data_IF_464384231557
#
_entry.id   IF_464384231557
#
_cell.length_a   1.000
_cell.length_b   1.000
_cell.length_c   1.000
_cell.angle_alpha   90.00
_cell.angle_beta   90.00
_cell.angle_gamma   90.00
#
_symmetry.space_group_name_H-M   'P 1'
#
loop_
_entity.id
_entity.type
_entity.pdbx_description
1 polymer ?
#
# COMPACT_ATOMS: atom_id res chain seq x y z
N UNK A 1 -15.00 28.35 9.95
CA UNK A 1 -14.47 29.99 9.26
C UNK A 1 -14.63 30.43 8.04
N UNK A 2 -14.51 31.95 7.48
CA UNK A 2 -15.69 32.44 6.82
C UNK A 2 -14.98 32.56 5.09
N UNK A 3 -16.08 33.17 3.92
CA UNK A 3 -15.31 32.78 2.89
C UNK A 3 -14.33 33.18 2.40
N UNK A 4 -14.27 34.55 2.99
CA UNK A 4 -12.90 35.42 2.86
C UNK A 4 -11.65 34.55 2.72
N UNK A 5 -11.80 34.29 4.43
CA UNK A 5 -10.28 33.61 4.56
C UNK A 5 -10.33 32.32 3.55
N UNK A 6 -10.92 31.38 3.85
CA UNK A 6 -11.26 30.28 2.57
C UNK A 6 -10.58 30.58 0.88
N UNK A 7 -11.47 32.14 0.70
CA UNK A 7 -10.81 32.26 -0.66
C UNK A 7 -9.35 32.38 -1.05
N UNK A 8 -8.77 33.40 -0.18
CA UNK A 8 -7.54 32.97 -0.05
C UNK A 8 -6.25 32.13 -0.06
N UNK A 9 -6.55 31.49 0.94
CA UNK A 9 -6.10 29.59 0.88
C UNK A 9 -6.45 29.42 -0.79
N UNK A 10 -7.67 29.05 -0.83
CA UNK A 10 -7.82 28.39 -2.17
C UNK A 10 -7.20 28.69 -3.86
N UNK A 11 -7.08 29.95 -3.51
CA UNK A 11 -6.52 30.70 -4.74
C UNK A 11 -4.89 30.42 -4.45
N UNK A 12 -4.08 30.48 -3.22
CA UNK A 12 -3.12 30.20 -3.03
C UNK A 12 -3.05 28.55 -3.72
N UNK A 13 -3.63 27.69 -3.23
CA UNK A 13 -3.47 26.37 -3.64
C UNK A 13 -3.99 25.87 -4.77
N UNK A 14 -4.49 26.79 -5.97
CA UNK A 14 -5.02 27.30 -7.25
C UNK A 14 -3.56 27.24 -8.08
N UNK A 15 -2.48 28.66 -7.73
CA UNK A 15 -1.30 28.15 -8.09
C UNK A 15 -0.56 27.80 -7.75
N UNK A 16 -0.22 27.11 -6.86
CA UNK A 16 0.48 25.84 -6.40
C UNK A 16 0.37 24.52 -7.48
N UNK A 17 -0.89 24.39 -7.40
CA UNK A 17 -1.10 23.22 -8.38
C UNK A 17 -0.92 23.72 -9.88
N UNK A 18 -0.69 25.05 -10.84
CA UNK A 18 -0.38 25.29 -11.96
C UNK A 18 0.51 25.56 -12.39
N UNK A 19 1.28 25.42 -10.74
CA UNK A 19 3.22 25.31 -10.86
C UNK A 19 3.65 23.60 -11.12
N UNK A 20 2.95 22.85 -10.55
CA UNK A 20 3.44 21.92 -10.29
C UNK A 20 3.71 21.08 -11.98
N UNK A 21 4.85 20.94 -12.49
CA UNK A 21 5.18 19.92 -13.26
C UNK A 21 5.27 18.46 -12.98
N UNK A 22 4.63 17.39 -14.34
CA UNK A 22 4.17 16.20 -14.05
C UNK A 22 5.17 15.56 -15.26
N UNK A 23 6.02 16.15 -16.09
CA UNK A 23 6.21 15.84 -17.08
C UNK A 23 7.68 15.01 -16.93
N UNK A 24 7.90 14.85 -15.93
CA UNK A 24 9.43 14.06 -15.35
C UNK A 24 8.53 12.89 -14.69
N UNK A 25 7.63 12.63 -14.42
CA UNK A 25 6.62 11.46 -13.21
C UNK A 25 6.30 10.40 -13.88
N UNK A 26 6.43 9.42 -12.98
CA UNK A 26 6.00 8.13 -13.75
C UNK A 26 4.56 7.70 -13.43
N UNK A 27 4.06 7.18 -14.91
CA UNK A 27 2.85 6.83 -15.01
C UNK A 27 2.25 5.98 -14.22
N UNK A 28 1.38 5.89 -13.26
CA UNK A 28 0.93 4.49 -11.95
C UNK A 28 -0.10 3.76 -13.20
N UNK A 29 0.00 2.44 -12.95
CA UNK A 29 -0.74 1.51 -13.43
C UNK A 29 -2.18 1.74 -13.01
N UNK A 30 -2.40 2.09 -11.74
CA UNK A 30 -3.44 2.28 -10.89
C UNK A 30 -4.32 3.77 -11.63
N UNK A 31 -3.57 4.60 -12.75
CA UNK A 31 -5.21 5.56 -12.93
C UNK A 31 -5.69 4.62 -13.76
N UNK A 32 -5.94 3.60 -14.63
CA UNK A 32 -6.86 2.60 -15.58
C UNK A 32 -7.49 2.13 -14.46
N UNK A 33 -7.87 2.45 -13.10
CA UNK A 33 -9.13 2.01 -12.09
C UNK A 33 -9.98 3.17 -11.96
N UNK A 34 -9.46 4.25 -12.00
CA UNK A 34 -10.31 5.37 -12.53
C UNK A 34 -10.88 5.63 -13.16
N UNK A 35 -12.47 6.07 -12.93
CA UNK A 35 -13.09 6.01 -14.00
C UNK A 35 -14.11 7.66 -13.72
N UNK A 36 -13.95 9.06 -14.81
CA UNK A 36 -14.13 9.87 -15.07
C UNK A 36 -15.88 9.65 -15.44
N UNK A 37 -16.59 8.56 -15.79
CA UNK A 37 -18.20 8.85 -16.21
C UNK A 37 -18.67 8.48 -15.55
N UNK A 38 -18.03 7.56 -14.00
CA UNK A 38 -18.62 7.20 -12.83
C UNK A 38 -19.17 8.11 -12.22
N UNK A 39 -20.58 8.16 -11.80
CA UNK A 39 -21.35 8.78 -10.62
C UNK A 39 -21.04 8.46 -9.21
N UNK A 40 -19.51 7.66 -9.00
CA UNK A 40 -19.19 7.41 -7.96
C UNK A 40 -18.23 8.26 -7.66
N UNK A 41 -18.02 8.59 -6.10
CA UNK A 41 -16.36 9.15 -5.74
C UNK A 41 -15.02 8.41 -6.28
N UNK A 42 -14.28 8.78 -6.95
CA UNK A 42 -12.81 8.13 -7.35
C UNK A 42 -12.43 8.55 -5.89
N UNK A 43 -11.93 7.15 -5.01
CA UNK A 43 -11.23 7.53 -3.57
C UNK A 43 -9.76 6.68 -3.69
N UNK A 44 -8.82 7.25 -4.13
CA UNK A 44 -7.37 6.90 -3.61
C UNK A 44 -7.11 6.89 -2.30
N UNK A 45 -6.23 5.83 -1.92
CA UNK A 45 -5.85 5.55 -0.69
C UNK A 45 -4.68 5.06 -0.48
N UNK A 46 -3.98 5.02 0.23
CA UNK A 46 -2.49 4.72 0.65
C UNK A 46 -1.62 5.31 1.46
N UNK A 47 -0.54 5.43 2.06
CA UNK A 47 0.04 5.21 2.88
C UNK A 47 1.16 6.40 2.56
N UNK A 48 0.89 7.52 3.82
CA UNK A 48 1.31 8.76 3.44
C UNK A 48 2.70 8.84 2.07
N UNK A 49 2.63 9.75 1.66
CA UNK A 49 3.76 10.52 0.42
C UNK A 49 4.11 9.26 -0.66
N UNK A 50 3.15 8.25 -1.10
CA UNK A 50 3.10 7.09 -1.82
C UNK A 50 2.37 7.77 -3.13
N UNK A 51 2.01 8.95 -3.64
CA UNK A 51 1.85 9.94 -4.66
C UNK A 51 0.20 9.51 -5.18
N UNK A 52 -0.28 9.79 -4.16
CA UNK A 52 -2.08 9.84 -4.40
C UNK A 52 -2.49 11.08 -4.60
N UNK A 53 -2.05 12.24 -4.36
CA UNK A 53 -2.53 13.19 -4.82
C UNK A 53 -1.70 13.95 -6.24
N UNK A 54 -0.73 13.36 -6.66
CA UNK A 54 -0.21 13.34 -7.46
C UNK A 54 -0.76 12.47 -9.09
N UNK A 55 -1.35 11.03 -8.84
CA UNK A 55 -1.89 10.07 -9.39
C UNK A 55 -3.61 10.93 -9.93
N UNK A 56 -3.88 11.84 -9.11
CA UNK A 56 -5.22 12.54 -9.31
C UNK A 56 -5.18 13.31 -10.44
N UNK A 57 -4.18 14.47 -9.85
CA UNK A 57 -3.64 15.26 -10.79
C UNK A 57 -3.08 15.02 -11.76
N UNK A 58 -1.97 13.81 -11.95
CA UNK A 58 -1.93 13.85 -13.61
C UNK A 58 -2.94 13.03 -14.39
N UNK A 59 -3.71 12.22 -13.51
CA UNK A 59 -4.69 11.70 -14.22
C UNK A 59 -6.13 12.62 -14.94
N UNK A 60 -6.33 13.52 -14.21
CA UNK A 60 -7.55 15.15 -14.44
C UNK A 60 -6.58 15.57 -15.74
N UNK A 61 -5.29 16.31 -15.43
CA UNK A 61 -5.00 16.97 -16.45
C UNK A 61 -4.37 16.40 -17.96
N UNK A 62 -3.84 15.22 -18.04
CA UNK A 62 -3.83 14.24 -18.97
C UNK A 62 -5.11 14.18 -19.81
N UNK A 63 -6.16 13.62 -19.14
CA UNK A 63 -7.48 13.89 -19.85
C UNK A 63 -8.15 15.23 -20.34
N UNK A 64 -7.55 16.41 -19.68
CA UNK A 64 -7.46 17.96 -20.43
C UNK A 64 -9.01 17.84 -19.24
N UNK A 65 -9.25 17.57 -18.55
CA UNK A 65 -10.14 18.09 -17.18
C UNK A 65 -9.73 19.48 -16.45
N UNK A 66 -10.82 19.99 -16.55
CA UNK A 66 -10.92 21.11 -15.83
C UNK A 66 -11.62 21.12 -14.09
N UNK A 67 -10.82 21.35 -13.43
CA UNK A 67 -11.33 20.55 -11.58
C UNK A 67 -10.72 21.95 -11.12
N UNK A 68 -12.04 22.15 -9.79
CA UNK A 68 -11.73 22.59 -8.90
C UNK A 68 -10.57 21.86 -7.76
N UNK A 69 -10.05 22.12 -6.86
CA UNK A 69 -9.35 21.77 -6.13
C UNK A 69 -8.86 22.45 -4.57
N UNK A 70 -8.89 21.32 -3.69
CA UNK A 70 -8.39 21.76 -2.28
C UNK A 70 -8.04 20.88 -1.57
N UNK A 71 -6.56 21.09 -0.44
CA UNK A 71 -5.91 20.01 0.07
C UNK A 71 -6.99 20.30 1.64
N UNK A 72 -6.91 19.74 2.49
CA UNK A 72 -6.90 19.73 3.64
C UNK A 72 -5.67 19.21 4.71
N UNK A 73 -5.09 19.05 4.07
CA UNK A 73 -3.22 19.05 5.00
C UNK A 73 -2.87 20.35 4.92
N UNK A 74 -3.64 21.77 4.67
CA UNK A 74 -3.40 22.60 5.12
C UNK A 74 -3.05 23.14 6.44
N UNK A 75 -2.30 23.61 7.10
CA UNK A 75 -2.08 23.89 8.53
C UNK A 75 -3.32 25.14 8.57
N UNK A 76 -3.83 26.05 7.78
CA UNK A 76 -4.45 27.17 8.15
C UNK A 76 -5.75 26.72 7.92
N UNK A 77 -6.39 25.04 7.75
CA UNK A 77 -7.38 24.90 7.80
C UNK A 77 -7.74 23.77 8.97
N UNK A 78 -6.54 23.40 9.97
CA UNK A 78 -6.61 22.47 11.20
C UNK A 78 -8.15 23.30 11.46
N UNK A 79 -8.19 23.85 12.10
CA UNK A 79 -9.92 24.55 12.79
C UNK A 79 -10.50 24.09 11.90
N UNK A 80 -10.82 24.21 10.62
CA UNK A 80 -11.94 23.84 10.21
C UNK A 80 -12.68 22.57 10.33
N UNK A 81 -14.49 23.09 10.44
CA UNK A 81 -15.55 22.13 10.89
C UNK A 81 -16.17 21.70 9.49
N UNK A 82 -17.20 20.74 9.87
CA UNK A 82 -17.80 20.21 8.43
C UNK A 82 -19.21 21.67 8.54
N UNK A 83 -19.56 22.76 9.10
CA UNK A 83 -20.15 23.51 9.25
C UNK A 83 -19.74 24.40 8.14
N UNK A 84 -18.27 24.56 8.18
CA UNK A 84 -17.26 25.87 7.30
C UNK A 84 -17.37 25.02 5.34
N UNK A 85 -17.37 24.35 5.28
CA UNK A 85 -18.12 23.32 3.90
C UNK A 85 -18.49 23.98 2.96
N UNK A 86 -19.72 25.19 3.34
CA UNK A 86 -20.46 25.28 2.59
C UNK A 86 -19.99 26.94 1.98
N UNK A 87 -19.41 27.24 2.80
CA UNK A 87 -18.19 28.43 2.76
C UNK A 87 -17.03 28.00 1.62
N UNK A 88 -16.75 26.75 1.91
CA UNK A 88 -15.43 26.47 1.25
C UNK A 88 -15.95 26.38 0.01
N UNK A 89 -17.26 25.49 -0.63
CA UNK A 89 -17.73 25.09 -1.69
C UNK A 89 -18.41 26.87 -2.66
N UNK A 90 -18.91 28.04 -1.63
CA UNK A 90 -18.35 29.45 -2.35
C UNK A 90 -17.37 30.17 -2.97
N UNK A 91 -16.03 29.70 -1.71
CA UNK A 91 -14.66 30.44 -2.46
C UNK A 91 -14.14 29.31 -3.88
N UNK A 92 -14.91 27.60 -3.44
CA UNK A 92 -14.20 27.34 -5.01
C UNK A 92 -14.93 28.05 -6.00
N UNK A 93 -15.98 28.09 -5.96
CA UNK A 93 -17.02 28.97 -6.92
C UNK A 93 -16.46 30.01 -7.44
N UNK A 94 -15.86 30.98 -6.45
CA UNK A 94 -15.43 32.21 -6.60
C UNK A 94 -14.02 32.24 -7.45
N UNK A 95 -13.40 31.07 -6.96
CA UNK A 95 -11.94 30.99 -7.78
C UNK A 95 -11.90 30.44 -9.14
N UNK A 96 -12.67 29.04 -9.28
CA UNK A 96 -12.78 28.38 -10.45
C UNK A 96 -14.13 28.95 -11.37
N UNK A 97 -15.02 29.32 -11.19
CA UNK A 97 -16.20 29.46 -11.66
C UNK A 97 -16.83 28.42 -11.67
N UNK A 98 -18.14 27.92 -12.99
CA UNK A 98 -18.86 26.73 -12.65
C UNK A 98 -17.46 25.76 -12.75
N UNK A 99 -17.67 24.25 -11.84
CA UNK A 99 -17.34 23.09 -12.69
C UNK A 99 -17.81 22.09 -11.90
N UNK A 100 -17.17 21.00 -12.87
CA UNK A 100 -18.22 19.68 -12.47
C UNK A 100 -17.66 18.40 -11.86
N UNK A 101 -15.94 18.98 -11.92
CA UNK A 101 -15.02 18.31 -11.12
C UNK A 101 -14.15 18.21 -10.50
N UNK A 102 -14.28 18.03 -8.65
CA UNK A 102 -13.65 18.32 -7.78
C UNK A 102 -12.95 17.03 -7.24
N UNK A 103 -11.64 17.61 -6.69
CA UNK A 103 -10.81 16.98 -6.04
C UNK A 103 -10.02 17.68 -4.77
N UNK A 104 -11.10 16.62 -3.80
CA UNK A 104 -10.63 16.83 -2.13
C UNK A 104 -9.65 16.15 -2.14
N UNK A 105 -7.93 16.99 -1.65
CA UNK A 105 -7.41 16.17 -1.04
C UNK A 105 -6.82 15.76 0.38
N UNK A 106 -7.11 14.70 1.21
CA UNK A 106 -7.05 14.45 2.22
C UNK A 106 -8.35 15.11 3.53
N UNK A 107 -9.08 14.63 2.47
CA UNK A 107 -10.79 15.20 2.84
C UNK A 107 -10.77 14.54 4.11
N UNK A 108 -10.21 13.38 4.96
CA UNK A 108 -10.46 13.11 6.29
C UNK A 108 -9.93 13.50 7.60
N UNK A 109 -9.06 14.78 7.60
CA UNK A 109 -9.37 15.48 8.08
C UNK A 109 -10.85 16.41 8.75
N UNK A 110 -11.46 16.63 7.29
CA UNK A 110 -12.32 17.06 8.56
C UNK A 110 -13.55 16.52 9.17
N UNK A 111 -13.55 16.27 10.21
CA UNK A 111 -14.61 15.37 10.82
C UNK A 111 -16.56 15.87 10.07
N UNK A 112 -16.77 14.74 9.75
CA UNK A 112 -18.39 14.52 9.08
C UNK A 112 -18.71 15.14 7.29
N UNK A 113 -16.92 14.97 7.08
CA UNK A 113 -16.89 15.01 5.44
C UNK A 113 -18.06 14.21 4.68
N UNK A 114 -18.21 12.84 5.14
CA UNK A 114 -19.08 11.91 3.84
C UNK A 114 -20.69 12.65 3.62
N UNK A 115 -21.13 13.58 4.60
CA UNK A 115 -22.57 13.97 4.50
C UNK A 115 -21.75 15.38 3.23
N UNK A 116 -20.98 16.04 2.71
CA UNK A 116 -20.63 16.85 2.19
C UNK A 116 -20.67 16.18 0.87
N UNK A 117 -19.93 15.30 0.74
CA UNK A 117 -19.52 14.27 -0.17
C UNK A 117 -20.70 14.10 -1.00
N UNK A 118 -21.65 12.81 -0.07
CA UNK A 118 -22.90 12.40 -0.80
C UNK A 118 -23.89 13.41 -1.08
N UNK A 119 -23.80 15.05 -0.41
CA UNK A 119 -24.32 15.95 -1.38
C UNK A 119 -24.01 16.46 -2.56
N UNK A 120 -22.96 16.35 -2.71
CA UNK A 120 -22.23 16.59 -4.30
C UNK A 120 -22.55 15.42 -5.19
N UNK A 121 -22.61 14.52 -4.81
CA UNK A 121 -22.89 13.66 -5.34
C UNK A 121 -24.06 13.52 -5.80
N UNK A 122 -25.28 13.80 -4.98
CA UNK A 122 -26.54 14.10 -5.38
C UNK A 122 -26.64 15.23 -6.43
N UNK A 123 -26.10 16.36 -6.16
CA UNK A 123 -26.05 17.30 -7.06
C UNK A 123 -25.10 16.84 -8.36
N UNK A 124 -24.47 15.65 -9.31
CA UNK A 124 -24.36 15.04 -9.86
C UNK A 124 -22.51 15.67 -10.00
N UNK A 125 -22.07 16.10 -9.32
CA UNK A 125 -20.29 16.44 -9.33
C UNK A 125 -19.52 14.93 -9.43
N UNK A 126 -18.69 15.09 -9.83
CA UNK A 126 -17.50 14.22 -10.49
C UNK A 126 -16.29 14.24 -9.33
N UNK A 127 -16.73 13.62 -8.25
CA UNK A 127 -15.55 14.07 -6.68
C UNK A 127 -14.49 12.62 -6.82
N UNK A 128 -12.53 13.17 -6.82
CA UNK A 128 -11.93 12.55 -6.55
C UNK A 128 -11.52 12.75 -5.49
N UNK A 129 -10.98 12.11 -4.71
CA UNK A 129 -10.78 12.10 -2.78
C UNK A 129 -9.64 11.13 -2.79
N UNK A 130 -8.50 11.78 -1.64
CA UNK A 130 -7.44 11.19 -1.59
C UNK A 130 -7.73 10.94 0.51
N UNK A 131 -6.99 10.13 0.87
CA UNK A 131 -6.47 10.06 2.04
C UNK A 131 -5.40 8.98 2.91
N UNK A 132 -4.74 8.97 3.32
CA UNK A 132 -3.96 8.24 4.28
C UNK A 132 -4.54 7.68 4.88
N UNK A 133 -5.78 7.34 5.13
CA UNK A 133 -6.24 6.15 6.58
C UNK A 133 -7.31 5.23 5.50
N UNK A 134 -6.82 3.84 5.69
CA UNK A 134 -8.10 3.21 4.79
C UNK A 134 -9.09 2.77 5.59
N UNK A 135 -9.11 2.79 7.15
CA UNK A 135 -10.56 2.72 8.07
C UNK A 135 -11.38 3.70 8.21
N UNK A 136 -11.09 4.62 7.84
CA UNK A 136 -11.71 5.88 8.17
C UNK A 136 -12.76 5.86 6.59
N UNK A 137 -11.74 6.05 6.14
CA UNK A 137 -12.50 6.07 4.34
C UNK A 137 -13.52 4.91 4.40
N UNK A 138 -12.94 3.64 4.90
CA UNK A 138 -13.85 2.32 4.55
C UNK A 138 -15.12 2.45 5.45
N UNK A 139 -14.77 2.81 7.00
CA UNK A 139 -15.94 3.16 7.96
C UNK A 139 -16.73 3.80 7.14
N UNK A 140 -16.55 5.18 7.28
CA UNK A 140 -17.44 6.34 7.21
C UNK A 140 -17.69 6.01 5.48
N UNK A 141 -16.87 5.71 4.50
CA UNK A 141 -17.24 5.14 2.46
C UNK A 141 -18.54 3.89 3.05
N UNK A 142 -18.51 2.93 3.90
CA UNK A 142 -19.54 1.55 3.92
C UNK A 142 -20.76 2.44 5.06
N UNK A 143 -20.67 3.33 5.78
CA UNK A 143 -22.09 3.88 6.66
C UNK A 143 -22.37 5.00 5.60
N UNK A 144 -21.48 5.90 4.92
CA UNK A 144 -22.53 7.21 4.32
C UNK A 144 -21.96 6.86 2.48
N UNK A 145 -21.15 6.16 2.59
CA UNK A 145 -21.13 6.39 0.74
C UNK A 145 -20.91 4.97 0.66
N UNK A 146 -21.83 4.50 0.71
CA UNK A 146 -22.47 2.36 0.30
C UNK A 146 -22.59 2.65 -1.05
N UNK A 147 -21.98 1.50 -1.63
CA UNK A 147 -22.24 1.67 -3.35
C UNK A 147 -22.00 2.71 -3.95
N UNK A 148 -21.02 3.76 -3.61
CA UNK A 148 -21.30 4.89 -3.79
C UNK A 148 -19.82 6.05 -3.97
N UNK A 149 -18.99 4.76 -4.24
CA UNK A 149 -17.49 5.20 -4.07
C UNK A 149 -16.99 3.77 -5.08
N UNK A 150 -15.85 4.10 -5.54
CA UNK A 150 -14.64 3.45 -6.55
C UNK A 150 -13.69 3.77 -5.50
N UNK A 151 -12.63 2.48 -5.01
CA UNK A 151 -11.44 2.14 -4.50
C UNK A 151 -10.53 2.24 -5.24
N UNK A 152 -9.44 2.98 -4.77
CA UNK A 152 -7.84 2.09 -5.24
C UNK A 152 -7.03 2.43 -4.32
N UNK A 153 -6.62 1.40 -4.38
CA UNK A 153 -5.31 1.34 -3.27
C UNK A 153 -4.00 1.68 -3.54
N UNK A 154 -3.06 2.60 -3.52
CA UNK A 154 -1.86 3.16 -3.89
C UNK A 154 -0.94 2.30 -3.38
N UNK A 155 0.19 1.93 -3.78
CA UNK A 155 1.17 1.51 -2.90
C UNK A 155 2.45 2.56 -3.32
N UNK A 156 3.59 2.64 -2.75
CA UNK A 156 5.01 2.69 -3.25
C UNK A 156 5.29 2.50 -4.60
N UNK A 157 6.31 3.08 -5.07
CA UNK A 157 6.57 2.33 -6.75
C UNK A 157 6.67 0.89 -6.38
N UNK A 158 6.25 0.19 -7.86
CA UNK A 158 6.65 -0.73 -7.82
C UNK A 158 7.82 -1.28 -8.37
N UNK A 159 8.39 -2.12 -8.92
CA UNK A 159 9.23 -2.47 -9.31
C UNK A 159 9.82 -2.37 -10.73
N UNK A 160 8.78 -2.52 -11.43
CA UNK A 160 8.65 -2.10 -12.96
C UNK A 160 8.34 -0.31 -13.00
N UNK A 161 7.86 0.34 -12.25
CA UNK A 161 7.87 1.50 -11.99
C UNK A 161 9.20 2.43 -11.02
N UNK A 162 9.68 1.29 -10.27
CA UNK A 162 11.65 1.92 -10.02
C UNK A 162 12.27 1.79 -11.17
N UNK A 163 12.13 0.55 -12.21
CA UNK A 163 13.07 0.25 -13.42
C UNK A 163 12.55 1.34 -14.15
N UNK A 164 11.19 1.92 -14.36
CA UNK A 164 10.74 3.16 -15.38
C UNK A 164 11.35 4.76 -14.59
N UNK A 165 11.39 4.27 -13.39
CA UNK A 165 12.00 5.92 -13.01
C UNK A 165 13.66 6.13 -13.30
N UNK A 166 14.31 5.03 -13.05
CA UNK A 166 15.78 4.77 -13.35
C UNK A 166 15.85 4.43 -15.05
N UNK A 167 15.22 4.69 -15.42
CA UNK A 167 15.48 4.31 -17.74
C UNK A 167 16.11 3.25 -17.51
N UNK A 168 15.89 2.08 -16.65
CA UNK A 168 16.30 0.79 -17.01
C UNK A 168 15.50 -0.15 -17.43
N UNK A 169 15.89 -0.87 -18.86
CA UNK A 169 15.64 -1.58 -19.52
C UNK A 169 14.54 -2.83 -19.61
N UNK A 170 13.72 -3.15 -19.08
CA UNK A 170 13.26 -4.23 -18.77
C UNK A 170 12.61 -4.97 -19.92
N UNK A 171 13.24 -5.27 -21.16
CA UNK A 171 12.78 -5.40 -22.56
C UNK A 171 13.78 -6.52 -23.20
N UNK A 172 14.59 -5.90 -22.68
CA UNK A 172 16.05 -6.61 -23.02
C UNK A 172 16.33 -7.62 -22.82
N UNK A 173 16.40 -9.03 -23.75
CA UNK A 173 17.06 -10.48 -22.96
C UNK A 173 18.77 -10.25 -22.39
N UNK A 174 19.48 -9.53 -23.13
CA UNK A 174 20.95 -9.46 -23.18
C UNK A 174 21.36 -9.85 -21.89
N UNK A 175 22.27 -10.60 -21.93
CA UNK A 175 23.56 -10.35 -20.64
C UNK A 175 23.39 -9.28 -19.45
N UNK A 176 23.79 -7.91 -20.05
CA UNK A 176 24.11 -7.01 -19.61
C UNK A 176 22.88 -6.47 -19.23
N UNK A 177 21.68 -5.89 -19.66
CA UNK A 177 20.32 -5.80 -19.10
C UNK A 177 19.76 -6.52 -18.09
N UNK A 178 20.15 -7.79 -18.34
CA UNK A 178 19.43 -9.18 -17.34
C UNK A 178 20.15 -8.23 -15.94
N UNK A 179 21.93 -8.35 -15.87
CA UNK A 179 23.01 -7.92 -15.28
C UNK A 179 22.44 -6.74 -14.21
N UNK A 180 21.58 -5.60 -15.03
CA UNK A 180 21.74 -4.27 -14.25
C UNK A 180 19.97 -4.71 -13.95
N UNK A 181 19.22 -5.63 -14.46
CA UNK A 181 18.37 -5.20 -13.81
C UNK A 181 18.12 -6.29 -12.08
N UNK A 182 18.72 -7.23 -11.82
CA UNK A 182 19.52 -7.66 -11.29
C UNK A 182 20.13 -6.90 -9.88
N UNK A 183 21.23 -6.08 -10.36
CA UNK A 183 21.58 -5.12 -9.64
C UNK A 183 20.51 -4.23 -8.95
N UNK A 184 19.52 -3.59 -10.16
CA UNK A 184 18.29 -2.28 -9.73
C UNK A 184 17.47 -3.64 -8.30
N UNK A 185 17.18 -4.21 -8.85
CA UNK A 185 16.55 -5.22 -7.43
C UNK A 185 16.90 -4.98 -6.74
N UNK A 186 18.16 -5.52 -6.76
CA UNK A 186 18.72 -5.83 -4.87
C UNK A 186 19.01 -3.97 -3.97
N UNK A 187 19.29 -3.50 -5.31
CA UNK A 187 19.05 -2.02 -4.61
C UNK A 187 17.59 -1.62 -4.26
N UNK A 188 16.29 -2.38 -5.16
CA UNK A 188 15.01 -1.75 -4.83
C UNK A 188 14.57 -2.85 -3.52
N UNK A 189 15.24 -4.42 -3.24
CA UNK A 189 15.39 -4.74 -2.07
C UNK A 189 15.96 -3.67 -0.74
N UNK A 190 16.78 -2.94 -1.12
CA UNK A 190 16.80 -2.18 0.25
C UNK A 190 16.49 -0.42 0.29
N UNK A 191 16.49 0.04 -0.57
CA UNK A 191 16.34 1.33 -0.77
C UNK A 191 14.60 1.53 -0.45
N UNK A 192 13.68 0.49 -0.72
CA UNK A 192 12.21 0.72 -1.31
C UNK A 192 11.78 1.42 -2.39
N UNK A 193 10.28 1.75 -2.58
CA UNK A 193 10.13 2.36 -4.12
C UNK A 193 9.38 3.80 -3.52
N UNK A 194 9.36 4.36 -2.36
CA UNK A 194 8.76 5.87 -2.09
C UNK A 194 9.48 6.89 -3.35
N UNK A 195 8.57 7.54 -3.83
CA UNK A 195 8.65 8.59 -4.93
C UNK A 195 10.20 9.34 -4.60
N UNK A 196 9.57 9.67 -3.43
CA UNK A 196 10.24 11.06 -3.09
C UNK A 196 12.46 10.86 -2.87
N UNK A 197 12.07 8.97 -2.54
CA UNK A 197 13.47 8.84 -2.11
C UNK A 197 14.43 9.01 -3.57
N UNK A 198 13.63 8.94 -4.46
CA UNK A 198 14.46 9.21 -5.98
C UNK A 198 15.72 10.71 -5.75
N UNK A 199 14.85 11.63 -5.46
CA UNK A 199 15.65 12.74 -5.32
C UNK A 199 16.13 13.04 -3.87
N UNK A 200 16.20 12.42 -3.00
CA UNK A 200 16.51 12.68 -1.35
C UNK A 200 17.95 12.00 -1.28
N UNK A 201 18.73 12.78 -0.74
CA UNK A 201 20.16 12.78 -0.31
C UNK A 201 20.44 12.26 1.16
N UNK A 202 19.01 12.65 1.97
CA UNK A 202 19.38 12.01 3.55
C UNK A 202 18.14 11.05 3.39
N UNK A 203 18.38 9.76 2.96
CA UNK A 203 17.06 8.65 2.77
C UNK A 203 16.92 8.10 3.85
N UNK A 204 17.74 8.57 5.51
CA UNK A 204 17.60 8.17 6.83
C UNK A 204 16.37 9.24 7.21
N UNK A 205 16.92 10.40 7.24
CA UNK A 205 16.35 11.57 7.56
C UNK A 205 14.77 11.82 7.31
N UNK A 206 14.79 11.38 5.58
CA UNK A 206 13.52 11.59 5.52
C UNK A 206 12.36 10.32 5.61
N UNK A 207 12.96 9.27 5.78
CA UNK A 207 11.92 8.04 6.23
C UNK A 207 11.73 7.79 7.67
N UNK A 208 12.28 8.44 8.39
CA UNK A 208 12.26 8.59 9.93
C UNK A 208 11.39 10.00 10.48
N UNK A 209 11.61 10.89 9.65
CA UNK A 209 10.85 12.07 9.42
C UNK A 209 8.99 11.53 8.69
N UNK A 210 8.88 11.23 7.75
CA UNK A 210 7.89 10.21 7.75
C UNK A 210 7.12 9.18 8.53
N UNK A 211 7.95 8.22 9.11
CA UNK A 211 7.80 7.30 10.31
C UNK A 211 7.20 8.16 11.43
N UNK A 212 7.46 9.10 11.57
CA UNK A 212 7.35 10.47 12.70
C UNK A 212 5.65 10.67 12.28
N UNK A 213 6.00 11.61 11.07
CA UNK A 213 4.35 12.07 10.98
C UNK A 213 3.38 11.10 11.05
N UNK A 214 3.68 9.97 10.55
CA UNK A 214 2.42 8.86 10.09
C UNK A 214 2.12 8.60 12.35
N UNK A 215 3.06 8.24 12.71
CA UNK A 215 2.69 8.04 13.97
C UNK A 215 1.98 8.77 15.25
N UNK A 216 2.80 10.26 14.82
CA UNK A 216 2.12 11.24 15.16
C UNK A 216 0.61 12.10 14.99
N UNK A 217 0.80 12.13 13.44
CA UNK A 217 -0.66 13.24 12.95
C UNK A 217 -1.66 12.06 12.28
N UNK A 218 -0.95 10.60 11.75
CA UNK A 218 -2.38 10.19 11.23
C UNK A 218 -2.63 8.69 12.09
N UNK A 219 -1.37 8.70 13.41
CA UNK A 219 -2.13 7.60 13.88
C UNK A 219 -2.66 8.28 15.69
N UNK A 220 -1.54 8.92 16.47
CA UNK A 220 -1.23 9.29 17.52
C UNK A 220 -3.02 10.39 17.72
N UNK A 221 -2.66 11.63 17.07
CA UNK A 221 -3.44 12.60 16.98
C UNK A 221 -4.72 11.81 16.81
N UNK A 222 -5.18 10.98 15.60
CA UNK A 222 -6.48 11.11 14.94
C UNK A 222 -6.95 9.90 16.37
N UNK A 223 -6.52 8.78 16.97
CA UNK A 223 -7.19 7.77 17.77
C UNK A 223 -6.95 8.20 19.02
N UNK A 224 -5.86 9.28 19.85
CA UNK A 224 -6.32 9.77 20.75
C UNK A 224 -5.14 9.12 21.50
N UNK A 225 -4.20 8.39 21.15
CA UNK A 225 -3.43 7.49 21.92
C UNK A 225 -2.90 8.10 22.51
N UNK A 226 -3.01 7.56 24.13
CA UNK A 226 -2.45 7.50 25.20
C UNK A 226 -0.62 7.58 25.42
N UNK A 227 -0.25 6.89 25.31
CA UNK A 227 1.15 6.37 24.75
C UNK A 227 1.56 6.17 23.97
N UNK A 228 2.27 6.95 23.57
CA UNK A 228 2.88 6.91 21.64
C UNK A 228 4.18 6.48 21.60
N UNK A 229 4.76 6.62 22.57
CA UNK A 229 5.77 6.15 23.04
C UNK A 229 6.21 4.17 22.90
N UNK A 230 5.24 4.13 23.55
CA UNK A 230 5.10 2.36 23.21
C UNK A 230 4.49 1.66 22.15
N UNK A 231 3.39 3.07 21.33
CA UNK A 231 3.23 2.49 19.45
C UNK A 231 4.31 2.58 18.94
N UNK A 232 5.26 3.64 19.37
CA UNK A 232 6.58 3.98 18.27
C UNK A 232 7.22 2.47 18.22
N UNK A 233 7.48 2.29 19.69
CA UNK A 233 8.45 0.78 20.00
C UNK A 233 7.73 -0.20 19.53
N UNK A 234 6.76 -0.73 19.41
CA UNK A 234 5.85 -1.54 18.65
C UNK A 234 6.04 -1.45 17.42
N UNK A 235 5.87 -0.29 16.57
CA UNK A 235 5.80 -0.05 15.36
C UNK A 235 6.93 -0.55 14.77
N UNK A 236 8.36 0.00 15.70
CA UNK A 236 9.65 -0.22 15.26
C UNK A 236 9.94 -1.83 15.46
N UNK A 237 9.11 -2.24 16.72
CA UNK A 237 9.32 -4.28 16.52
C UNK A 237 8.71 -4.84 15.45
N UNK A 238 7.65 -4.34 14.95
CA UNK A 238 6.88 -5.24 13.85
C UNK A 238 7.56 -5.27 12.67
N UNK A 239 8.08 -3.64 12.72
CA UNK A 239 8.91 -3.43 11.40
C UNK A 239 10.57 -4.77 11.23
N UNK A 240 11.00 -4.44 12.14
CA UNK A 240 11.98 -5.49 12.63
C UNK A 240 11.74 -6.98 12.54
N UNK A 241 10.41 -7.28 12.76
CA UNK A 241 10.06 -9.06 12.71
C UNK A 241 8.79 -8.68 11.62
N UNK A 242 8.88 -7.98 10.80
CA UNK A 242 8.47 -8.80 9.84
C UNK A 242 8.14 -10.34 9.01
N UNK A 243 7.68 -10.46 7.85
CA UNK A 243 7.15 -11.80 7.59
C UNK A 243 6.68 -12.84 8.80
N UNK A 244 6.59 -11.98 9.74
CA UNK A 244 6.34 -13.33 11.02
C UNK A 244 4.68 -12.97 11.44
N UNK A 245 4.44 -13.85 12.36
CA UNK A 245 2.58 -13.91 12.96
C UNK A 245 2.91 -13.07 14.08
N UNK A 246 1.80 -11.84 13.58
CA UNK A 246 1.71 -11.40 15.37
C UNK A 246 0.81 -11.97 16.17
N UNK A 247 1.28 -11.90 17.33
CA UNK A 247 1.38 -12.27 18.74
C UNK A 247 0.86 -11.00 19.83
N UNK A 248 -0.50 -10.65 19.76
CA UNK A 248 -0.63 -10.41 20.34
C UNK A 248 -0.21 -10.05 22.26
N UNK A 249 0.10 -11.03 22.75
CA UNK A 249 0.35 -11.66 24.21
C UNK A 249 2.13 -11.29 23.97
N UNK A 250 2.84 -11.80 22.95
CA UNK A 250 3.84 -11.50 23.03
C UNK A 250 4.68 -9.85 23.37
N UNK A 251 3.61 -9.19 22.08
CA UNK A 251 4.17 -7.71 22.11
C UNK A 251 3.21 -7.10 23.30
N UNK A 252 2.25 -7.32 24.07
CA UNK A 252 1.40 -6.93 25.62
C UNK A 252 2.91 -6.82 26.63
N UNK A 253 3.00 -8.72 26.59
CA UNK A 253 4.16 -8.23 27.33
C UNK A 253 5.72 -7.81 27.01
N UNK A 254 6.32 -7.63 26.01
CA UNK A 254 7.38 -6.74 25.37
C UNK A 254 7.93 -5.41 25.78
N UNK A 255 6.50 -4.82 25.35
CA UNK A 255 6.33 -3.68 25.57
C UNK A 255 5.32 -2.82 26.88
N UNK A 256 4.93 -3.77 28.25
CA UNK A 256 4.28 -3.60 29.14
C UNK A 256 2.73 -2.91 28.69
N UNK A 257 1.93 -3.15 28.06
CA UNK A 257 1.09 -2.75 27.41
C UNK A 257 0.16 -4.05 27.93
N UNK A 258 -1.35 -3.90 27.28
CA UNK A 258 -2.35 -4.71 28.04
C UNK A 258 -2.00 -5.57 26.06
N UNK A 259 -2.73 -6.89 26.24
CA UNK A 259 -3.32 -7.64 25.01
C UNK A 259 -3.97 -6.99 23.73
N UNK A 260 -4.94 -6.22 24.38
CA UNK A 260 -6.11 -5.19 23.56
C UNK A 260 -5.68 -4.11 23.10
N UNK A 261 -4.17 -3.64 24.37
CA UNK A 261 -3.55 -2.17 23.72
C UNK A 261 -2.76 -2.79 22.35
N UNK A 262 -1.91 -3.84 22.50
CA UNK A 262 -1.45 -4.05 21.41
C UNK A 262 -1.80 -4.43 20.20
N UNK A 263 -3.13 -5.22 20.33
CA UNK A 263 -4.16 -5.48 18.96
C UNK A 263 -4.71 -4.16 18.36
N UNK A 264 -4.98 -3.10 19.13
CA UNK A 264 -5.59 -2.06 18.59
C UNK A 264 -4.15 -1.17 18.15
N UNK A 265 -3.08 -0.88 18.69
CA UNK A 265 -1.65 -0.18 18.26
C UNK A 265 -1.58 -1.23 16.81
N UNK A 266 -1.56 -2.33 16.47
CA UNK A 266 -1.56 -3.17 15.38
C UNK A 266 -2.50 -2.79 14.39
N UNK A 267 -3.81 -3.07 14.41
CA UNK A 267 -4.85 -2.39 13.69
C UNK A 267 -4.57 -0.76 13.39
N UNK A 268 -3.90 0.48 14.31
CA UNK A 268 -3.62 1.35 13.68
C UNK A 268 -2.58 1.52 12.84
N UNK A 269 -1.90 0.99 13.17
CA UNK A 269 -0.30 0.82 11.85
C UNK A 269 -1.07 0.33 10.69
N UNK A 270 -1.84 -0.76 10.40
CA UNK A 270 -2.31 -1.32 9.13
C UNK A 270 -3.24 -0.41 9.07
N UNK A 271 -4.06 0.34 9.50
CA UNK A 271 -5.25 1.51 9.10
C UNK A 271 -4.00 2.78 8.35
N UNK A 272 -3.02 3.09 9.08
CA UNK A 272 -1.87 3.78 8.59
C UNK A 272 -1.05 3.96 7.29
N UNK A 273 -1.53 2.02 6.64
CA UNK A 273 -1.27 1.74 5.74
C UNK A 273 0.70 1.13 5.77
N UNK A 274 1.37 1.36 7.26
CA UNK A 274 2.77 1.02 7.52
C UNK A 274 2.93 -0.38 7.62
N UNK A 275 1.79 -0.58 7.85
CA UNK A 275 1.58 -2.56 8.01
C UNK A 275 0.39 -2.91 6.92
N UNK A 276 0.98 -4.33 6.32
CA UNK A 276 -0.06 -5.19 5.79
C UNK A 276 -0.04 -6.55 6.28
N UNK A 277 -1.54 -6.57 7.24
CA UNK A 277 -1.52 -8.36 7.64
C UNK A 277 -1.54 -9.35 6.79
N UNK A 278 -1.56 -10.28 6.35
CA UNK A 278 -1.78 -11.77 5.50
C UNK A 278 -2.54 -12.76 7.06
N UNK A 279 -3.93 -12.78 6.32
CA UNK A 279 -4.27 -13.88 6.95
C UNK A 279 -3.82 -15.52 6.78
N UNK A 280 -4.44 -16.16 7.45
CA UNK A 280 -4.20 -17.70 7.24
C UNK A 280 -5.12 -18.05 6.72
N UNK A 281 -4.77 -18.93 5.69
CA UNK A 281 -5.87 -19.96 4.95
C UNK A 281 -6.67 -20.69 5.47
N UNK A 282 -7.51 -20.91 5.84
CA UNK A 282 -8.28 -22.12 5.87
C UNK A 282 -9.84 -22.26 5.79
N UNK A 283 -10.32 -23.48 5.24
CA UNK A 283 -11.47 -23.67 5.32
C UNK A 283 -12.27 -23.29 5.94
N UNK A 284 -12.56 -22.68 7.24
CA UNK A 284 -12.70 -22.86 8.55
C UNK A 284 -12.83 -21.47 8.86
N UNK A 285 -13.87 -20.71 8.81
CA UNK A 285 -13.50 -19.34 9.22
C UNK A 285 -13.11 -18.95 10.23
N UNK A 286 -13.09 -19.50 11.55
CA UNK A 286 -12.62 -18.91 12.63
C UNK A 286 -10.74 -19.43 12.63
N UNK A 287 -10.37 -19.63 12.09
CA UNK A 287 -9.21 -20.34 12.10
C UNK A 287 -8.48 -19.26 10.53
N UNK A 288 -8.97 -18.24 10.08
CA UNK A 288 -8.95 -17.86 8.87
C UNK A 288 -8.38 -16.11 9.75
N UNK A 289 -9.12 -15.93 11.13
CA UNK A 289 -8.95 -14.81 11.67
C UNK A 289 -8.08 -14.86 12.49
N UNK A 290 -7.14 -15.59 12.80
CA UNK A 290 -6.21 -15.91 13.72
C UNK A 290 -4.74 -15.89 13.18
N UNK A 291 -4.28 -15.37 13.53
CA UNK A 291 -2.23 -14.96 13.41
C UNK A 291 -2.49 -14.57 11.79
N UNK A 292 -2.60 -13.00 11.53
CA UNK A 292 -1.93 -12.57 11.04
C UNK A 292 -0.52 -13.00 10.60
N UNK A 293 -0.17 -12.90 9.23
CA UNK A 293 1.33 -12.52 9.28
C UNK A 293 1.73 -11.23 9.05
N UNK A 294 2.61 -10.69 9.32
CA UNK A 294 2.89 -8.92 9.04
C UNK A 294 3.60 -8.73 8.36
N UNK A 295 3.56 -7.75 7.25
CA UNK A 295 4.45 -7.44 6.09
C UNK A 295 4.64 -5.69 6.30
N UNK A 296 5.50 -5.00 5.57
CA UNK A 296 5.71 -3.58 6.32
C UNK A 296 4.91 -3.01 4.41
N UNK A 297 4.57 -2.03 4.41
CA UNK A 297 4.21 -0.97 3.47
C UNK A 297 5.35 -1.33 2.13
N UNK A 298 6.82 -0.44 3.18
CA UNK A 298 7.79 -0.16 2.00
C UNK A 298 9.43 -1.33 2.70
N UNK A 299 10.22 -1.34 2.37
CA UNK A 299 11.47 -1.82 2.47
C UNK A 299 12.00 -1.08 3.33
N UNK A 300 11.91 0.58 2.83
CA UNK A 300 12.52 1.71 3.14
C UNK A 300 12.35 1.81 5.13
N UNK A 301 11.17 1.39 4.94
CA UNK A 301 10.50 1.87 6.75
C UNK A 301 11.57 0.07 7.51
N UNK A 302 12.48 -0.36 6.92
CA UNK A 302 12.93 -1.87 7.59
C UNK A 302 14.96 -1.22 7.72
N UNK A 303 14.97 -0.36 6.14
CA UNK A 303 16.27 -0.59 6.22
C UNK A 303 16.97 0.81 6.39
N UNK A 304 16.25 1.98 6.35
CA UNK A 304 16.38 3.57 6.83
C UNK A 304 16.21 4.20 7.94
N UNK A 305 15.36 3.01 8.79
CA UNK A 305 14.93 3.60 9.99
C UNK A 305 16.40 3.96 11.25
N UNK A 306 16.35 4.95 12.07
CA UNK A 306 17.19 5.27 12.80
C UNK A 306 17.91 3.70 13.69
N UNK A 307 17.34 3.61 14.41
CA UNK A 307 16.99 2.14 15.36
C UNK A 307 16.75 0.59 14.73
N UNK A 308 16.76 0.98 13.48
CA UNK A 308 17.39 -0.33 12.76
C UNK A 308 18.78 -1.42 13.22
N UNK A 309 18.73 -2.74 13.92
CA UNK A 309 19.27 -3.51 14.26
C UNK A 309 19.01 -4.77 13.92
N UNK A 310 17.82 -4.89 13.15
CA UNK A 310 17.59 -6.52 12.36
C UNK A 310 19.18 -6.50 11.49
N UNK A 311 19.61 -7.71 10.91
CA UNK A 311 20.54 -8.20 10.27
C UNK A 311 19.66 -8.43 8.81
N UNK A 312 20.64 -8.09 7.42
CA UNK A 312 20.11 -7.53 6.56
C UNK A 312 19.63 -9.28 5.87
N UNK A 313 17.95 -9.11 6.05
CA UNK A 313 17.34 -10.14 5.56
C UNK A 313 17.08 -10.36 4.73
N UNK A 314 17.43 -10.22 2.59
CA UNK A 314 17.30 -10.55 1.95
C UNK A 314 16.22 -11.17 1.75
N UNK A 315 16.11 -12.39 2.27
CA UNK A 315 14.91 -13.28 1.87
C UNK A 315 13.73 -12.73 2.54
N UNK A 316 13.76 -12.27 3.69
CA UNK A 316 12.35 -11.34 3.98
C UNK A 316 11.80 -10.41 3.24
N UNK A 317 13.39 -9.36 2.72
CA UNK A 317 12.68 -8.34 1.98
C UNK A 317 12.22 -8.92 0.14
N UNK A 318 12.62 -9.82 0.11
CA UNK A 318 11.96 -10.65 -1.26
C UNK A 318 10.70 -11.14 -0.62
N UNK A 319 10.07 -11.58 -0.05
CA UNK A 319 8.86 -11.76 0.71
C UNK A 319 7.96 -11.23 0.88
N UNK A 320 8.79 -9.23 1.00
CA UNK A 320 8.05 -8.61 1.50
C UNK A 320 7.66 -7.76 0.01
N UNK A 321 8.57 -7.29 -0.76
CA UNK A 321 8.21 -6.84 -1.96
C UNK A 321 6.98 -7.92 -2.78
N UNK A 322 7.01 -8.97 -2.77
CA UNK A 322 5.87 -10.29 -3.62
C UNK A 322 4.92 -10.07 -3.01
N UNK A 323 4.61 -9.71 -1.79
CA UNK A 323 3.57 -9.81 -0.97
C UNK A 323 2.69 -8.38 -1.18
N UNK A 324 3.42 -7.29 -1.23
CA UNK A 324 3.19 -6.24 -1.79
C UNK A 324 2.99 -6.10 -3.06
N UNK A 325 3.20 -6.74 -3.89
CA UNK A 325 3.00 -7.00 -5.58
C UNK A 325 1.91 -7.89 -6.15
N UNK A 326 1.88 -8.73 -4.90
CA UNK A 326 0.19 -9.42 -4.74
C UNK A 326 -0.63 -8.45 -4.61
N UNK A 327 -0.37 -7.94 -3.66
CA UNK A 327 -1.98 -6.89 -2.97
C UNK A 327 -2.13 -6.00 -4.16
N UNK A 328 -1.04 -5.51 -4.84
CA UNK A 328 -1.37 -4.44 -6.05
C UNK A 328 -2.22 -5.49 -7.19
N UNK A 329 -1.50 -6.73 -7.44
CA UNK A 329 -2.49 -7.28 -8.76
C UNK A 329 -3.83 -7.87 -8.30
N UNK A 330 -3.79 -8.60 -6.93
CA UNK A 330 -4.83 -9.65 -6.78
C UNK A 330 -6.15 -8.46 -6.45
N UNK A 331 -6.01 -7.67 -5.11
CA UNK A 331 -7.26 -6.94 -4.55
C UNK A 331 -8.03 -6.17 -5.88
N UNK A 332 -7.02 -5.75 -6.91
CA UNK A 332 -8.51 -4.68 -7.85
C UNK A 332 -9.37 -6.41 -8.38
N UNK A 333 -9.00 -7.46 -8.37
CA UNK A 333 -9.50 -8.34 -9.10
C UNK A 333 -10.25 -9.34 -8.21
N UNK A 334 -10.46 -8.45 -6.92
CA UNK A 334 -11.08 -9.45 -6.01
C UNK A 334 -10.64 -10.46 -5.53
N UNK A 335 -9.73 -11.24 -5.92
CA UNK A 335 -9.03 -12.35 -4.89
C UNK A 335 -8.58 -11.62 -3.69
N UNK A 336 -8.56 -12.65 -2.79
CA UNK A 336 -7.35 -12.67 -1.32
C UNK A 336 -6.56 -13.31 -1.77
N UNK A 337 -5.83 -12.66 -0.57
CA UNK A 337 -4.05 -12.87 -0.36
C UNK A 337 -3.81 -13.62 1.17
N UNK A 338 -3.72 -14.66 0.96
CA UNK A 338 -3.91 -15.58 2.59
C UNK A 338 -2.16 -15.98 2.65
N UNK A 339 -1.72 -16.27 3.84
CA UNK A 339 -0.59 -17.20 3.82
C UNK A 339 -1.11 -18.80 4.07
N UNK A 340 -0.25 -20.08 4.34
CA UNK A 340 -0.56 -21.35 4.63
C UNK A 340 0.34 -21.47 5.51
N UNK A 341 -0.35 -22.31 6.45
CA UNK A 341 0.76 -22.86 7.81
C UNK A 341 0.41 -24.08 8.87
N UNK A 342 0.59 -25.42 8.16
CA UNK A 342 0.54 -26.47 9.36
C UNK A 342 1.73 -27.03 9.75
N UNK A 343 1.78 -28.31 10.55
CA UNK A 343 2.73 -28.40 11.17
C UNK A 343 3.42 -29.29 10.28
N UNK A 344 3.58 -29.79 9.03
CA UNK A 344 4.37 -30.25 7.92
C UNK A 344 4.18 -29.79 6.34
N UNK A 345 3.88 -28.30 6.37
CA UNK A 345 3.75 -27.57 4.80
C UNK A 345 3.57 -26.11 5.28
N UNK A 346 4.04 -25.20 4.87
CA UNK A 346 4.48 -23.73 5.09
C UNK A 346 4.33 -23.01 3.26
N UNK A 347 3.59 -22.06 3.06
CA UNK A 347 3.57 -21.78 1.39
C UNK A 347 3.27 -20.36 2.47
N UNK A 348 4.13 -19.47 1.54
CA UNK A 348 4.29 -18.01 2.06
C UNK A 348 2.63 -17.15 0.93
N UNK A 349 2.31 -17.22 0.00
CA UNK A 349 1.40 -16.93 -0.59
C UNK A 349 0.28 -17.88 -1.23
N UNK A 350 -1.38 -17.63 -0.93
CA UNK A 350 -1.94 -18.64 -0.99
C UNK A 350 -2.84 -17.48 -2.07
N UNK A 351 -3.33 -17.84 -3.19
CA UNK A 351 -4.16 -16.90 -4.00
C UNK A 351 -5.58 -17.63 -4.07
N UNK A 352 -6.71 -16.88 -3.71
CA UNK A 352 -7.77 -17.33 -3.29
C UNK A 352 -8.82 -16.71 -3.97
N UNK A 353 -9.77 -16.79 -5.29
CA UNK A 353 -11.11 -16.28 -5.30
C UNK A 353 -12.29 -16.96 -5.20
N UNK A 354 -13.52 -16.80 -4.63
CA UNK A 354 -14.74 -16.97 -3.85
C UNK A 354 -14.53 -18.56 -3.72
N UNK A 355 -13.80 -18.89 -2.88
CA UNK A 355 -13.12 -19.68 -1.85
C UNK A 355 -12.31 -21.09 -2.39
N UNK A 356 -12.05 -20.77 -3.77
CA UNK A 356 -11.11 -21.46 -4.79
C UNK A 356 -9.62 -21.00 -5.02
N UNK A 357 -8.92 -22.09 -4.37
CA UNK A 357 -7.45 -21.48 -4.62
C UNK A 357 -7.06 -21.02 -6.14
N UNK A 358 -6.75 -20.39 -6.46
CA UNK A 358 -6.19 -20.01 -7.54
C UNK A 358 -4.66 -20.37 -7.58
N UNK A 359 -3.78 -19.99 -7.13
CA UNK A 359 -2.40 -20.35 -7.13
C UNK A 359 -1.66 -20.24 -5.66
N UNK A 360 -0.80 -21.25 -5.77
CA UNK A 360 0.20 -21.04 -4.57
C UNK A 360 2.05 -20.69 -4.88
N UNK A 361 2.30 -20.01 -4.27
CA UNK A 361 3.56 -19.13 -4.58
C UNK A 361 4.54 -19.18 -2.93
N UNK A 362 5.45 -19.69 -3.63
CA UNK A 362 6.73 -19.84 -2.39
C UNK A 362 7.87 -18.56 -2.87
N UNK A 363 8.35 -18.51 -1.76
CA UNK A 363 9.60 -17.25 -2.03
C UNK A 363 10.92 -17.64 -1.08
N UNK A 364 11.46 -17.69 -1.86
CA UNK A 364 13.16 -18.20 -1.43
C UNK A 364 14.07 -17.20 -1.87
N UNK A 365 14.87 -16.49 -1.36
CA UNK A 365 15.72 -15.67 -2.00
C UNK A 365 16.94 -16.73 -2.58
N UNK A 366 17.27 -18.01 -2.11
CA UNK A 366 18.25 -18.72 -2.73
C UNK A 366 18.02 -20.16 -2.14
N UNK A 367 17.88 -20.90 -3.28
CA UNK A 367 17.61 -22.60 -3.58
C UNK A 367 18.89 -23.47 -4.06
N UNK A 368 20.31 -22.99 -4.05
CA UNK A 368 21.23 -23.64 -4.22
C UNK A 368 21.48 -24.40 -3.54
N UNK A 369 21.32 -24.38 -2.68
CA UNK A 369 21.60 -25.15 -1.06
C UNK A 369 20.43 -26.93 -1.63
N UNK A 370 21.16 -28.20 -1.96
CA UNK A 370 19.67 -29.34 -1.66
C UNK A 370 18.74 -29.27 -0.88
N UNK A 371 19.48 -28.76 0.50
CA UNK A 371 18.48 -29.08 1.60
C UNK A 371 17.10 -27.61 1.66
N UNK A 372 17.93 -26.80 0.67
CA UNK A 372 17.02 -25.57 0.89
C UNK A 372 15.98 -26.14 0.26
N UNK A 373 16.22 -26.34 -0.97
CA UNK A 373 15.39 -26.53 -2.52
C UNK A 373 14.53 -27.44 -1.85
N UNK A 374 14.95 -28.66 -1.61
CA UNK A 374 13.39 -29.79 -1.09
C UNK A 374 13.24 -29.60 -0.03
N UNK A 375 13.21 -28.15 1.08
CA UNK A 375 12.45 -27.90 2.20
C UNK A 375 10.92 -27.07 1.12
N UNK A 376 11.89 -26.27 0.19
CA UNK A 376 10.20 -25.33 -0.78
C UNK A 376 9.66 -26.44 -1.59
N UNK A 377 10.29 -27.27 -2.04
CA UNK A 377 9.15 -28.01 -2.98
C UNK A 377 8.47 -28.66 -2.27
N UNK A 378 8.96 -29.12 -1.20
CA UNK A 378 8.16 -30.28 -0.14
C UNK A 378 7.10 -29.30 0.50
N UNK A 379 7.12 -28.20 0.69
CA UNK A 379 6.47 -27.39 1.50
C UNK A 379 5.02 -27.36 -0.15
N UNK A 380 5.51 -26.48 -0.98
CA UNK A 380 4.75 -26.13 -1.91
C UNK A 380 3.78 -27.92 -2.25
N UNK A 381 3.91 -28.92 -2.14
CA UNK A 381 3.66 -30.13 -2.91
C UNK A 381 2.86 -30.50 -1.87
N UNK A 382 3.01 -30.20 -0.61
CA UNK A 382 2.07 -30.86 1.01
C UNK A 382 0.87 -29.55 0.39
N UNK A 383 1.07 -28.62 0.38
CA UNK A 383 -0.04 -27.57 0.32
C UNK A 383 -0.54 -27.53 -1.17
N UNK A 384 -0.53 -28.17 -2.44
CA UNK A 384 -1.05 -28.57 -3.40
C UNK A 384 -1.91 -29.71 -3.23
N UNK A 385 -1.80 -31.16 -2.60
CA UNK A 385 -2.42 -31.77 -2.70
C UNK A 385 -3.45 -31.37 -1.43
N UNK A 386 -3.58 -31.08 -0.28
CA UNK A 386 -4.59 -30.14 0.47
C UNK A 386 -5.60 -29.56 -0.13
N UNK A 387 -5.01 -28.10 -0.57
CA UNK A 387 -5.67 -27.02 -1.49
C UNK A 387 -6.02 -27.43 -2.82
N UNK A 388 -6.08 -29.03 -3.34
CA UNK A 388 -6.22 -28.81 -4.39
C UNK A 388 -6.02 -27.92 -5.48
N UNK A 389 -4.60 -27.35 -5.93
CA UNK A 389 -4.10 -26.67 -6.86
C UNK A 389 -3.04 -26.91 -7.22
N UNK A 390 -2.73 -26.69 -9.17
CA UNK A 390 -1.76 -27.53 -9.75
C UNK A 390 -1.12 -26.14 -9.82
N UNK A 391 -1.58 -24.83 -10.16
CA UNK A 391 -0.12 -23.79 -10.26
C UNK A 391 0.23 -23.45 -8.85
N UNK A 392 1.62 -23.72 -9.13
CA UNK A 392 2.78 -23.79 -8.18
C UNK A 392 3.68 -22.67 -8.77
N UNK A 393 4.22 -21.77 -7.96
CA UNK A 393 5.15 -20.81 -8.59
C UNK A 393 6.05 -20.98 -7.24
N UNK A 394 7.67 -21.00 -7.67
CA UNK A 394 8.46 -20.46 -6.46
C UNK A 394 9.67 -19.40 -7.05
N UNK A 395 9.49 -18.20 -6.24
CA UNK A 395 9.72 -17.03 -6.95
C UNK A 395 11.04 -16.95 -6.30
N UNK A 396 12.34 -16.68 -6.63
CA UNK A 396 13.59 -16.83 -6.55
C UNK A 396 14.78 -15.88 -6.75
N UNK A 397 15.64 -15.56 -6.39
CA UNK A 397 16.51 -14.36 -6.56
C UNK A 397 16.84 -14.35 -8.47
N UNK A 398 17.43 -15.35 -8.48
CA UNK A 398 17.92 -15.40 -10.02
C UNK A 398 17.87 -17.06 -10.58
N UNK A 399 17.26 -17.71 -9.96
CA UNK A 399 16.96 -19.43 -10.83
C UNK A 399 16.00 -19.60 -11.26
N UNK A 400 16.00 -19.68 -12.41
CA UNK A 400 15.51 -20.53 -13.02
C UNK A 400 14.69 -21.45 -13.88
N UNK A 401 14.34 -22.49 -13.46
CA UNK A 401 13.55 -23.88 -14.21
C UNK A 401 12.68 -24.09 -13.99
N UNK A 402 11.69 -25.58 -14.74
CA UNK A 402 10.89 -26.12 -14.18
C UNK A 402 11.22 -27.50 -13.90
N UNK A 403 10.38 -27.34 -12.39
CA UNK A 403 10.74 -28.94 -11.84
C UNK A 403 9.29 -29.90 -11.99
N UNK A 404 9.79 -30.91 -12.71
CA UNK A 404 8.25 -32.10 -12.96
C UNK A 404 8.43 -33.16 -11.31
N UNK A 405 7.31 -33.21 -10.84
CA UNK A 405 8.03 -34.49 -9.61
C UNK A 405 6.68 -35.07 -10.11
N UNK A 406 7.29 -36.51 -10.00
CA UNK A 406 6.99 -37.80 -10.02
C UNK A 406 5.43 -37.98 -9.74
N UNK A 407 4.47 -37.72 -8.81
CA UNK A 407 3.43 -37.34 -8.65
C UNK A 407 2.15 -36.41 -9.54
N UNK A 408 3.15 -35.55 -10.48
CA UNK A 408 2.69 -34.87 -11.53
C UNK A 408 1.99 -33.75 -11.42
N UNK A 409 2.75 -33.40 -10.24
CA UNK A 409 3.07 -31.94 -10.14
C UNK A 409 4.09 -30.73 -10.74
N UNK A 410 3.42 -29.66 -11.70
CA UNK A 410 4.68 -29.00 -12.21
C UNK A 410 4.87 -27.71 -11.37
N UNK A 411 6.31 -27.70 -10.28
CA UNK A 411 6.40 -26.49 -9.97
C UNK A 411 7.77 -25.01 -11.11
N UNK A 412 6.93 -23.83 -10.88
CA UNK A 412 7.34 -23.30 -11.99
C UNK A 412 8.86 -21.75 -11.11
N UNK A 413 10.26 -22.39 -10.79
CA UNK A 413 10.80 -21.57 -10.89
C UNK A 413 11.38 -20.53 -11.78
N UNK A 414 10.78 -18.97 -10.86
CA UNK A 414 11.02 -17.87 -11.75
C UNK A 414 11.89 -16.54 -11.25
N UNK A 415 12.99 -16.33 -11.79
CA UNK A 415 13.68 -15.36 -10.98
C UNK A 415 12.52 -14.11 -10.84
N UNK A 416 13.11 -13.50 -9.94
CA UNK A 416 12.26 -12.39 -9.26
C UNK A 416 11.65 -11.07 -10.44
N UNK A 417 13.58 -10.54 -10.67
CA UNK A 417 13.19 -9.80 -11.83
C UNK A 417 12.25 -10.09 -13.04
N UNK A 418 12.06 -10.60 -13.49
CA UNK A 418 10.68 -12.18 -14.37
C UNK A 418 9.54 -11.56 -13.64
N UNK A 419 9.76 -12.34 -12.81
CA UNK A 419 8.02 -12.56 -11.85
C UNK A 419 7.45 -11.12 -11.32
N UNK A 420 8.33 -10.06 -11.41
CA UNK A 420 7.82 -8.48 -10.99
C UNK A 420 8.06 -7.87 -12.03
N UNK A 421 8.33 -8.04 -12.90
CA UNK A 421 8.17 -6.58 -14.30
C UNK A 421 7.14 -7.89 -15.62
N UNK A 422 6.56 -8.98 -15.38
CA UNK A 422 5.43 -9.60 -15.77
C UNK A 422 3.66 -9.55 -14.98
N UNK A 423 3.19 -8.56 -15.89
CA UNK A 423 1.73 -8.16 -15.10
C UNK A 423 0.80 -9.39 -15.52
#
# INVERSE_FOLDING_TARGET
>A
MNTQTLLSIVADQREELLANDYSELCPRPEESQLDLKSNRAQVVIGVRRCGKSTLCEMFLKQKGIDFAYVNFDDDRMEDMKASDLDHLLEALYMTYGEFKYLFLDEIQNIEGWPLFVNRLLRQKMHLFITGSNSKLLSKELSTHLTGRNNKVELYPFSYSEYCAMKNIDTTSLSTKAKGIRKSTLHEYLLQGGFPELFNESNRRGYINGLLDAIIKNDIAKRFKVRNVEALRRIAAYLADNYCQEFVAKTVGELFGVSNHTAENYYSYLKEAFLLVGVNRFSYKSKDRVRNEKVYVVDTAFVTEREDNFSLENLGWKLENIVCIELMRRYKPLFCDVFYYKETSSQVDFVIAKDGNVQELIQVSYDISTEKTRNREIRGLKNAAKKLKCNNLTLVTFEEQETIEEEDGYTINVVPATEWLLNK
#
